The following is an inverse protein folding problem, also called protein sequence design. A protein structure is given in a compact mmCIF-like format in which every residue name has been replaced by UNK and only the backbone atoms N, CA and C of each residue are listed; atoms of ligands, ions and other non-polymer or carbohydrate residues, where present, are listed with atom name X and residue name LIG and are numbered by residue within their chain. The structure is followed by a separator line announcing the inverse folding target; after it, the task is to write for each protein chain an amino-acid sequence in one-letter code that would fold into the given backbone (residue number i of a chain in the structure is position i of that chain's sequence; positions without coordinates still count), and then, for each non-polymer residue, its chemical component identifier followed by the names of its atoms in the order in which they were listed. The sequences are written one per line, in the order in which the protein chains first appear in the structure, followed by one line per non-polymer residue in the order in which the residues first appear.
data_IF_942235434829
#
_entry.id   IF_942235434829
#
_cell.length_a   1.000
_cell.length_b   1.000
_cell.length_c   1.000
_cell.angle_alpha   90.00
_cell.angle_beta   90.00
_cell.angle_gamma   90.00
#
_symmetry.space_group_name_H-M   'P 1'
#
loop_
_entity.id
_entity.type
_entity.pdbx_description
1 polymer ?
#
# COMPACT_ATOMS: atom_id res chain seq x y z
N UNK A 1 -21.67 12.69 12.14
CA UNK A 1 -20.86 12.68 10.47
C UNK A 1 -19.85 11.85 9.65
N UNK A 2 -20.42 11.39 8.21
CA UNK A 2 -19.60 9.98 7.75
C UNK A 2 -18.62 10.13 7.58
N UNK A 3 -17.61 9.50 7.81
CA UNK A 3 -15.76 9.19 8.15
C UNK A 3 -15.53 9.61 6.16
N UNK A 4 -16.34 9.36 5.30
CA UNK A 4 -15.92 9.17 3.98
C UNK A 4 -16.11 10.78 3.73
N UNK A 5 -17.19 11.66 4.31
CA UNK A 5 -16.99 13.05 4.15
C UNK A 5 -16.26 13.91 4.62
N UNK A 6 -15.67 13.23 5.83
CA UNK A 6 -14.56 14.17 6.21
C UNK A 6 -13.02 13.53 4.98
N UNK A 7 -13.01 12.45 4.99
CA UNK A 7 -11.57 12.15 4.43
C UNK A 7 -11.72 12.22 2.84
N UNK A 8 -12.92 11.88 1.71
CA UNK A 8 -12.89 12.73 0.09
C UNK A 8 -12.51 13.79 0.18
N UNK A 9 -12.25 14.40 0.45
CA UNK A 9 -11.64 15.89 0.22
C UNK A 9 -10.33 15.79 -0.06
N UNK A 10 -9.91 15.16 0.96
CA UNK A 10 -7.79 14.89 1.13
C UNK A 10 -7.57 13.26 0.65
N UNK A 11 -8.37 12.58 -0.14
CA UNK A 11 -7.93 11.88 -0.83
C UNK A 11 -8.26 12.10 -2.45
N UNK A 12 -9.03 13.24 -2.57
CA UNK A 12 -9.00 14.03 -4.13
C UNK A 12 -7.87 14.84 -3.77
N UNK A 13 -7.59 15.56 -3.18
CA UNK A 13 -5.99 16.24 -3.36
C UNK A 13 -5.08 15.64 -3.58
N UNK A 14 -4.76 14.55 -2.46
CA UNK A 14 -3.73 13.24 -2.62
C UNK A 14 -3.58 13.29 -3.71
N UNK A 15 -4.53 13.02 -4.39
CA UNK A 15 -4.69 12.07 -5.80
C UNK A 15 -4.59 13.24 -7.30
N UNK A 16 -5.11 14.74 -7.09
CA UNK A 16 -4.33 16.04 -7.53
C UNK A 16 -2.88 16.55 -7.38
N UNK A 17 -2.50 15.70 -6.18
CA UNK A 17 -0.99 16.47 -6.17
C UNK A 17 0.05 15.27 -6.51
N UNK A 18 -0.54 14.12 -6.57
CA UNK A 18 0.56 12.99 -7.66
C UNK A 18 0.03 13.00 -8.72
N UNK A 19 -0.80 13.83 -9.94
CA UNK A 19 -0.86 13.59 -10.79
C UNK A 19 -0.21 14.89 -11.07
N UNK A 20 -0.32 15.68 -10.63
CA UNK A 20 1.02 17.08 -11.37
C UNK A 20 2.39 16.80 -10.74
N UNK A 21 3.09 15.54 -9.84
CA UNK A 21 4.15 15.19 -10.36
C UNK A 21 4.27 13.93 -11.04
N UNK A 22 3.05 14.08 -11.75
CA UNK A 22 3.26 12.86 -12.46
C UNK A 22 3.49 11.13 -12.29
N UNK A 23 2.55 11.16 -11.20
CA UNK A 23 2.70 9.70 -10.73
C UNK A 23 1.70 9.01 -11.46
N UNK A 24 0.70 9.52 -12.18
CA UNK A 24 0.02 8.60 -13.06
C UNK A 24 0.44 8.38 -14.14
N UNK A 25 1.97 8.87 -14.15
CA UNK A 25 2.29 8.19 -15.89
C UNK A 25 2.95 6.78 -15.61
N UNK A 26 3.03 6.09 -16.99
CA UNK A 26 2.88 4.58 -16.83
C UNK A 26 4.51 4.31 -16.76
N UNK A 27 5.03 3.72 -15.88
CA UNK A 27 6.24 3.77 -15.53
C UNK A 27 7.10 2.14 -16.82
N UNK A 28 8.14 1.95 -16.43
CA UNK A 28 8.71 1.11 -17.37
C UNK A 28 8.10 -0.59 -16.57
N UNK A 29 8.39 -1.02 -17.41
CA UNK A 29 7.86 -2.50 -17.17
C UNK A 29 8.37 -3.21 -15.95
N UNK A 30 9.71 -3.02 -16.32
CA UNK A 30 10.86 -3.59 -14.46
C UNK A 30 10.19 -3.03 -13.24
N UNK A 31 9.61 -1.88 -13.17
CA UNK A 31 9.02 -1.55 -11.69
C UNK A 31 7.84 -2.39 -11.30
N UNK A 32 9.21 -2.64 -9.84
CA UNK A 32 8.50 -2.92 -8.92
C UNK A 32 7.28 -2.10 -7.76
N UNK A 33 7.06 -0.98 -8.09
CA UNK A 33 6.20 -0.27 -7.46
C UNK A 33 4.96 -0.04 -7.79
N UNK A 34 4.62 -1.01 -8.92
CA UNK A 34 3.36 -0.78 -9.27
C UNK A 34 2.33 -2.25 -8.86
N UNK A 35 0.89 -1.72 -8.98
CA UNK A 35 -0.07 -3.30 -8.49
C UNK A 35 -0.36 -3.68 -10.37
N UNK A 36 0.24 -5.14 -10.32
CA UNK A 36 0.03 -5.70 -11.80
C UNK A 36 -1.28 -5.93 -11.82
N UNK A 37 -2.27 -6.69 -11.16
CA UNK A 37 -3.50 -7.83 -11.65
C UNK A 37 -4.74 -7.14 -10.86
N UNK A 38 -5.99 -7.24 -11.19
CA UNK A 38 -7.17 -7.38 -9.62
C UNK A 38 -6.87 -8.75 -9.08
N UNK A 39 -7.52 -8.16 -8.07
CA UNK A 39 -7.60 -9.78 -7.03
C UNK A 39 -5.69 -10.17 -6.25
N UNK A 40 -4.85 -9.19 -6.83
CA UNK A 40 -3.69 -8.97 -5.78
C UNK A 40 -3.67 -8.87 -4.37
N UNK A 41 -3.71 -9.94 -3.62
CA UNK A 41 -3.52 -9.65 -1.96
C UNK A 41 -2.78 -8.02 -1.58
N UNK A 42 -2.86 -7.54 -0.89
CA UNK A 42 -2.62 -6.17 -0.83
C UNK A 42 -2.61 -6.29 1.49
N UNK A 43 -0.46 -6.48 1.42
CA UNK A 43 -0.30 -5.75 2.66
C UNK A 43 0.39 -5.52 2.80
N UNK A 44 0.70 -4.79 4.78
CA UNK A 44 1.17 -3.61 5.16
C UNK A 44 2.20 -4.07 5.70
N UNK A 45 3.22 -3.91 5.50
CA UNK A 45 4.63 -5.21 6.03
C UNK A 45 5.69 -4.01 6.69
N UNK A 46 5.54 -4.58 8.26
CA UNK A 46 6.21 -3.69 9.43
C UNK A 46 5.59 -3.23 10.22
N UNK A 47 5.55 -3.08 11.35
CA UNK A 47 5.28 -2.35 12.56
C UNK A 47 4.86 -0.54 12.24
N UNK A 48 3.76 0.08 12.69
CA UNK A 48 2.83 1.01 12.75
C UNK A 48 3.28 1.68 13.80
N UNK A 49 3.29 2.80 14.11
CA UNK A 49 2.67 3.74 14.92
C UNK A 49 4.13 3.38 16.03
N UNK A 50 5.56 3.35 15.37
CA UNK A 50 7.05 3.60 15.98
C UNK A 50 7.34 4.82 14.96
N UNK A 51 7.16 5.90 15.73
CA UNK A 51 8.10 6.87 15.59
C UNK A 51 9.41 7.06 15.75
N UNK A 52 10.20 5.64 16.43
CA UNK A 52 11.38 6.18 16.62
C UNK A 52 12.55 5.40 15.04
N UNK A 53 13.32 6.28 14.83
CA UNK A 53 14.04 5.66 14.00
C UNK A 53 14.60 4.21 14.44
N UNK A 54 14.39 2.85 13.59
CA UNK A 54 15.11 2.16 14.08
C UNK A 54 15.76 1.25 12.67
N UNK A 55 17.48 1.66 12.79
CA UNK A 55 18.01 0.96 11.32
C UNK A 55 18.48 -0.41 11.38
N UNK A 56 18.41 -1.16 12.37
CA UNK A 56 18.27 -2.52 11.93
C UNK A 56 17.41 -2.87 11.47
N UNK A 57 15.70 -2.44 11.97
CA UNK A 57 14.90 -2.91 11.31
C UNK A 57 14.87 -2.57 10.20
N UNK A 58 14.98 -1.37 9.96
CA UNK A 58 15.13 -0.64 8.38
C UNK A 58 15.79 -1.33 7.36
N UNK A 59 16.80 -2.17 7.49
CA UNK A 59 17.91 -3.05 7.45
C UNK A 59 17.67 -4.12 7.03
N UNK A 60 16.69 -4.70 8.23
CA UNK A 60 15.93 -5.74 7.83
C UNK A 60 15.20 -6.04 6.93
N UNK A 61 14.15 -5.23 7.21
CA UNK A 61 13.09 -5.68 6.33
C UNK A 61 13.31 -5.18 4.91
N UNK A 62 14.11 -4.31 4.61
CA UNK A 62 14.74 -3.67 3.16
C UNK A 62 15.24 -5.03 2.36
N UNK A 63 16.03 -6.18 3.43
CA UNK A 63 16.48 -7.40 3.09
C UNK A 63 15.79 -8.44 2.58
N UNK A 64 14.70 -8.40 3.94
CA UNK A 64 13.91 -9.76 3.53
C UNK A 64 13.16 -9.57 2.48
N UNK A 65 12.78 -7.94 2.20
CA UNK A 65 11.83 -7.82 1.11
C UNK A 65 12.68 -8.06 -0.14
N UNK A 66 14.16 -7.57 -0.55
CA UNK A 66 14.99 -7.82 -1.44
C UNK A 66 14.41 -9.78 -1.89
N UNK A 67 14.80 -9.96 -0.61
CA UNK A 67 14.97 -11.74 -1.19
C UNK A 67 13.18 -12.22 -1.38
N UNK A 68 12.60 -11.26 -1.25
CA UNK A 68 11.45 -12.33 -1.63
C UNK A 68 10.69 -12.01 -3.06
N UNK A 69 11.31 -10.76 -3.27
CA UNK A 69 11.35 -10.21 -4.82
C UNK A 69 12.16 -11.31 -5.65
N UNK A 70 13.36 -11.59 -4.83
CA UNK A 70 14.46 -12.52 -5.99
C UNK A 70 13.58 -14.20 -6.18
N UNK A 71 12.54 -14.65 -4.76
CA UNK A 71 12.14 -15.81 -4.88
C UNK A 71 10.44 -15.79 -5.82
N UNK A 72 10.39 -14.64 -6.34
CA UNK A 72 8.63 -13.99 -6.84
C UNK A 72 7.96 -14.16 -6.12
N UNK A 73 7.91 -13.86 -5.07
CA UNK A 73 6.65 -13.67 -3.94
C UNK A 73 6.07 -12.58 -4.06
N UNK A 74 6.69 -11.58 -4.54
CA UNK A 74 6.21 -10.16 -4.52
C UNK A 74 5.72 -9.66 -5.76
N UNK A 75 4.71 -9.30 -6.32
CA UNK A 75 4.26 -8.05 -7.53
C UNK A 75 4.62 -6.83 -7.18
N UNK A 76 4.16 -6.07 -6.37
CA UNK A 76 4.50 -5.27 -5.58
C UNK A 76 5.42 -4.98 -4.52
N UNK A 77 5.77 -3.54 -4.35
CA UNK A 77 6.88 -2.97 -3.35
C UNK A 77 7.01 -1.63 -3.33
N UNK A 78 5.85 -0.95 -2.10
CA UNK A 78 6.21 0.71 -2.21
C UNK A 78 6.62 0.67 -0.42
N UNK A 79 7.78 1.78 -0.55
CA UNK A 79 7.90 1.95 0.21
C UNK A 79 6.85 3.20 1.10
N UNK A 80 6.64 3.12 2.53
CA UNK A 80 5.62 3.81 3.22
C UNK A 80 6.81 5.10 3.50
N UNK A 81 5.97 6.39 3.00
CA UNK A 81 6.91 7.98 3.72
C UNK A 81 5.69 9.04 4.11
N UNK A 82 6.66 10.01 4.11
CA UNK A 82 5.37 10.80 4.47
C UNK A 82 3.88 11.26 4.40
N UNK A 83 3.58 11.09 3.28
CA UNK A 83 2.22 11.18 2.95
C UNK A 83 1.67 10.10 3.58
N UNK A 84 2.27 8.74 4.39
CA UNK A 84 1.33 7.97 4.88
C UNK A 84 1.09 6.66 3.87
N UNK A 85 0.06 5.86 4.35
CA UNK A 85 0.18 4.38 3.73
C UNK A 85 -0.97 4.76 2.08
N UNK A 86 -1.96 5.35 2.26
CA UNK A 86 -2.67 6.17 1.04
C UNK A 86 -1.77 6.73 -0.07
N UNK A 87 -0.58 7.54 0.14
CA UNK A 87 0.01 7.79 -1.10
C UNK A 87 0.81 6.38 -1.22
N UNK A 88 1.26 5.62 -0.39
CA UNK A 88 1.91 4.77 -1.33
C UNK A 88 1.23 3.51 -1.98
N UNK A 89 -0.42 3.67 -1.37
CA UNK A 89 -1.27 2.74 -2.36
C UNK A 89 -1.55 3.78 -3.62
N UNK A 90 -1.90 5.03 -3.66
CA UNK A 90 -1.79 5.71 -4.81
C UNK A 90 -0.96 5.54 -5.71
N UNK A 91 0.49 5.93 -5.52
CA UNK A 91 1.43 5.42 -6.00
C UNK A 91 1.56 4.55 -6.98
N UNK A 92 1.19 3.09 -6.63
CA UNK A 92 1.35 1.57 -6.59
C UNK A 92 0.10 1.54 -7.73
N UNK A 93 -0.78 2.27 -7.69
CA UNK A 93 -2.59 2.27 -8.16
C UNK A 93 -2.24 3.30 -9.51
N UNK A 94 -2.33 4.06 -9.48
CA UNK A 94 -2.42 5.56 -10.27
C UNK A 94 -2.05 5.43 -11.65
N UNK A 95 -0.63 4.77 -12.20
CA UNK A 95 0.23 4.34 -12.94
C UNK A 95 -0.25 3.13 -14.16
N UNK A 96 -0.60 2.27 -12.76
CA UNK A 96 -1.24 1.00 -13.59
C UNK A 96 -3.00 1.16 -14.10
N UNK A 97 -3.54 1.96 -13.52
CA UNK A 97 -4.93 2.13 -14.22
C UNK A 97 -6.00 1.34 -13.26
N UNK A 98 -4.93 0.93 -12.10
CA UNK A 98 -5.90 -0.34 -10.67
C UNK A 98 -6.30 0.92 -9.65
N UNK A 99 -7.23 -0.18 -9.00
CA UNK A 99 -8.16 0.12 -7.38
C UNK A 99 -7.10 -0.13 -6.35
N UNK A 100 -7.82 -0.29 -5.09
CA UNK A 100 -7.53 -1.13 -3.92
C UNK A 100 -9.07 -0.49 -3.52
N UNK A 101 -9.03 -2.25 -2.72
CA UNK A 101 -10.30 -2.34 -1.84
C UNK A 101 -9.45 -2.55 -0.63
N UNK A 102 -9.48 -1.93 0.72
CA UNK A 102 -8.61 -1.98 1.98
C UNK A 102 -9.11 -1.96 2.92
N UNK A 103 -9.13 -2.12 4.41
CA UNK A 103 -9.43 -1.92 5.46
C UNK A 103 -8.37 -1.58 6.53
N UNK A 104 -8.81 -0.36 7.35
CA UNK A 104 -7.93 0.17 8.31
C UNK A 104 -7.82 -0.67 9.11
N UNK A 105 -6.46 -0.35 10.49
CA UNK A 105 -6.59 -0.67 11.46
C UNK A 105 -7.88 -0.13 12.36
N UNK A 106 -8.71 -0.89 13.00
CA UNK A 106 -9.18 -0.19 13.85
C UNK A 106 -9.37 0.43 15.04
N UNK A 107 -7.75 -0.24 15.55
CA UNK A 107 -7.37 0.85 16.91
C UNK A 107 -7.03 2.11 16.72
N UNK A 108 -6.51 2.48 14.97
CA UNK A 108 -6.01 3.85 15.14
C UNK A 108 -7.03 4.50 13.97
N UNK A 109 -7.13 5.79 14.61
CA UNK A 109 -8.40 6.80 13.40
C UNK A 109 -8.06 6.44 11.81
N UNK A 110 -8.73 6.35 11.23
CA UNK A 110 -8.65 6.06 9.63
C UNK A 110 -7.68 7.47 9.25
N UNK A 111 -8.11 8.26 9.52
CA UNK A 111 -7.16 9.63 8.98
C UNK A 111 -5.82 9.36 9.12
N UNK A 112 -5.24 8.82 10.59
CA UNK A 112 -4.05 8.92 10.79
C UNK A 112 -3.23 7.60 10.35
N UNK A 113 -4.33 6.61 10.22
CA UNK A 113 -3.37 5.41 9.61
C UNK A 113 -3.35 5.89 7.95
N UNK A 114 -4.30 6.78 8.06
CA UNK A 114 -3.62 6.54 6.01
C UNK A 114 -3.49 7.91 5.43
N UNK A 115 -2.83 8.79 6.22
CA UNK A 115 -2.07 10.09 6.12
C UNK A 115 -0.92 10.18 6.90
N UNK A 116 -0.86 9.88 7.99
CA UNK A 116 0.87 10.11 8.47
C UNK A 116 1.63 8.76 8.79
N UNK A 117 2.64 9.18 8.89
CA UNK A 117 4.05 8.38 8.88
C UNK A 117 3.85 7.50 9.72
N UNK A 118 3.58 6.18 9.55
CA UNK A 118 3.58 5.06 10.41
C UNK A 118 4.83 4.32 10.57
N UNK A 119 6.02 5.03 9.86
CA UNK A 119 7.60 4.67 10.55
C UNK A 119 8.20 3.40 9.27
N UNK A 120 9.00 2.65 9.73
CA UNK A 120 9.44 1.85 8.90
C UNK A 120 8.54 0.61 8.49
N UNK A 121 7.51 1.01 7.40
CA UNK A 121 6.84 -0.07 6.62
C UNK A 121 6.74 0.33 4.96
N UNK A 122 5.94 -0.94 4.50
CA UNK A 122 5.80 -0.86 3.00
C UNK A 122 4.60 -1.56 2.55
N UNK A 123 4.26 -1.33 1.50
CA UNK A 123 3.24 -1.64 1.23
C UNK A 123 3.58 -2.31 -0.54
N UNK A 124 2.67 -4.32 0.18
CA UNK A 124 3.01 -5.19 -0.61
C UNK A 124 2.03 -5.21 -1.27
N UNK A 125 2.20 -6.20 -2.61
CA UNK A 125 1.19 -7.05 -3.63
C UNK A 125 1.86 -7.86 -3.53
N UNK A 126 1.03 -9.14 -4.01
CA UNK A 126 1.05 -10.66 -3.69
C UNK A 126 0.06 -11.49 -4.63
N UNK A 127 0.44 -11.92 -5.75
CA UNK A 127 -0.75 -12.98 -6.52
C UNK A 127 -1.28 -13.83 -5.22
N UNK A 128 -2.34 -14.23 -5.78
CA UNK A 128 -3.18 -15.00 -4.66
C UNK A 128 -2.37 -16.26 -4.59
N UNK A 129 -2.05 -17.13 -5.78
CA UNK A 129 -1.38 -18.44 -5.62
C UNK A 129 0.08 -18.43 -4.86
N UNK A 130 0.66 -17.11 -4.86
CA UNK A 130 2.15 -16.76 -3.64
C UNK A 130 1.62 -16.53 -2.12
N UNK A 131 -0.04 -16.47 -1.98
CA UNK A 131 -0.15 -15.56 -0.83
C UNK A 131 0.08 -16.12 0.57
N UNK A 132 0.09 -17.90 0.23
CA UNK A 132 0.56 -18.48 1.71
C UNK A 132 1.68 -18.68 2.25
N UNK A 133 2.81 -18.34 1.06
CA UNK A 133 3.98 -19.01 0.99
C UNK A 133 4.77 -17.62 1.27
N UNK A 134 4.26 -16.40 0.64
CA UNK A 134 4.61 -15.26 1.31
C UNK A 134 4.16 -14.81 2.77
N UNK A 135 3.48 -14.83 3.38
CA UNK A 135 2.43 -14.95 4.36
C UNK A 135 3.87 -15.55 5.49
N UNK A 136 3.86 -16.91 5.28
CA UNK A 136 4.70 -17.82 5.78
C UNK A 136 6.31 -17.50 6.02
N UNK A 137 6.69 -17.22 4.79
CA UNK A 137 8.44 -16.34 4.54
C UNK A 137 8.05 -15.46 5.60
N UNK A 138 7.60 -14.62 5.85
CA UNK A 138 7.71 -13.16 6.14
C UNK A 138 7.59 -13.57 7.89
N UNK A 139 6.77 -14.53 8.16
CA UNK A 139 6.24 -14.73 9.65
C UNK A 139 7.83 -15.43 9.99
N UNK A 140 8.52 -16.19 9.28
CA UNK A 140 9.86 -17.14 9.38
C UNK A 140 10.94 -16.03 9.58
N UNK A 141 11.01 -14.75 9.00
CA UNK A 141 11.36 -13.99 9.03
C UNK A 141 11.24 -13.04 10.30
N UNK A 142 10.49 -12.92 11.21
CA UNK A 142 9.85 -12.33 12.49
C UNK A 142 9.55 -10.89 11.68
N UNK A 143 8.78 -10.98 10.35
CA UNK A 143 8.74 -9.49 10.10
C UNK A 143 6.68 -9.58 10.55
N UNK A 144 6.47 -8.34 10.76
CA UNK A 144 4.96 -7.96 11.28
C UNK A 144 4.31 -7.36 10.08
N UNK A 145 3.26 -8.62 9.59
CA UNK A 145 2.67 -8.18 8.45
C UNK A 145 1.16 -8.00 8.73
N UNK A 146 0.58 -7.18 8.66
CA UNK A 146 -1.02 -6.79 7.98
C UNK A 146 -1.83 -6.22 7.33
N UNK A 147 -2.60 -7.59 6.86
CA UNK A 147 -3.58 -7.63 5.63
C UNK A 147 -4.15 -6.04 5.56
N UNK A 148 -4.37 -5.70 4.44
CA UNK A 148 -4.91 -4.46 4.00
C UNK A 148 -6.18 -4.51 2.94
N UNK A 149 -5.83 -5.46 2.08
CA UNK A 149 -7.09 -5.95 1.06
C UNK A 149 -6.67 -6.26 0.06
N UNK A 150 -7.27 -6.30 -1.28
CA UNK A 150 -7.01 -6.53 -2.42
C UNK A 150 -6.78 -5.50 -3.37
N UNK A 151 -6.51 -5.54 -5.10
CA UNK A 151 -6.39 -5.25 -6.14
C UNK A 151 -7.71 -5.28 -6.64
N UNK A 152 -7.82 -3.92 -6.97
CA UNK A 152 -9.76 -3.82 -8.11
C UNK A 152 -9.21 -3.15 -9.59
N UNK A 153 -10.33 -3.25 -9.99
CA UNK A 153 -10.13 -3.13 -11.48
C UNK A 153 -9.60 -1.22 -11.90
N UNK A 154 -9.93 -0.86 -10.81
CA UNK A 154 -9.55 0.56 -10.37
C UNK A 154 -11.26 1.48 -9.47
N UNK A 155 -11.47 0.97 -8.84
CA UNK A 155 -12.62 1.57 -7.54
C UNK A 155 -11.63 1.37 -6.54
N UNK A 156 -11.68 3.11 -5.61
CA UNK A 156 -11.01 3.06 -4.33
C UNK A 156 -12.07 3.19 -3.57
N UNK A 157 -12.16 1.62 -2.65
CA UNK A 157 -12.61 1.54 -1.61
C UNK A 157 -12.04 1.31 0.00
N UNK A 158 -12.22 1.79 0.85
CA UNK A 158 -12.00 2.22 1.96
C UNK A 158 -13.08 1.92 3.37
N UNK A 159 -12.51 0.68 4.20
CA UNK A 159 -13.61 0.26 5.33
C UNK A 159 -15.34 0.34 4.44
N UNK A 160 -15.32 -0.34 3.36
CA UNK A 160 -16.29 -0.89 2.87
C UNK A 160 -17.48 0.73 2.26
N UNK A 161 -16.46 2.09 2.66
CA UNK A 161 -17.09 3.23 1.17
C UNK A 161 -16.01 3.41 0.39
N UNK A 162 -16.74 3.63 -0.62
CA UNK A 162 -16.38 3.94 -2.17
C UNK A 162 -15.82 5.01 -2.09
N UNK A 163 -14.54 5.79 -2.74
CA UNK A 163 -13.70 6.66 -2.61
C UNK A 163 -13.85 7.46 -4.51
N UNK A 164 -14.49 6.77 -5.09
CA UNK A 164 -14.63 6.59 -6.53
C UNK A 164 -13.92 6.31 -7.44
N UNK A 165 -13.87 5.89 -8.81
CA UNK A 165 -12.52 5.40 -9.54
C UNK A 165 -11.38 6.29 -10.04
N UNK A 166 -10.21 5.34 -9.62
CA UNK A 166 -8.90 5.94 -9.99
C UNK A 166 -8.56 6.97 -11.06
N UNK A 167 -10.04 6.15 -12.39
CA UNK A 167 -9.69 7.21 -13.38
C UNK A 167 -10.65 8.73 -13.50
N UNK A 168 -11.26 8.47 -12.73
CA UNK A 168 -12.09 9.77 -12.53
C UNK A 168 -12.24 11.01 -11.55
N UNK A 169 -11.34 10.73 -10.60
CA UNK A 169 -11.05 11.36 -9.46
C UNK A 169 -10.03 12.49 -9.60
#
# INVERSE_FOLDING_TARGET
MDTQSILLPKVVEMMARLRREGADKPAPEESYGLFRNKGEMIYLVGETGSKEVNLDKDYKIQKVMLSAMRKNLLSCVQEVSDGGILEALLRAAMPAGLGFDITTDSEIPEGQFLFEDPGTCAVVAVHPDKDEELVQFLFDNQITVMTLGHVTKGDIRIDDQSYGNIRQI
#
